data_IF_390996586114
#
_entry.id   IF_390996586114
#
_cell.length_a   1.000
_cell.length_b   1.000
_cell.length_c   1.000
_cell.angle_alpha   90.00
_cell.angle_beta   90.00
_cell.angle_gamma   90.00
#
_symmetry.space_group_name_H-M   'P 1'
#
loop_
_entity.id
_entity.type
_entity.pdbx_description
1 polymer ?
#
# COMPACT_ATOMS: atom_id res chain seq x y z
N UNK A 1 11.19 -43.78 -7.86
CA UNK A 1 10.44 -44.95 -7.92
C UNK A 1 9.03 -45.54 -8.16
N UNK A 2 8.94 -46.18 -9.27
CA UNK A 2 7.43 -46.31 -9.30
C UNK A 2 6.79 -46.51 -7.93
N UNK A 3 5.73 -46.05 -7.79
CA UNK A 3 4.64 -47.32 -6.40
C UNK A 3 4.32 -48.16 -7.35
N UNK A 4 4.79 -49.36 -5.89
CA UNK A 4 5.06 -50.70 -6.06
C UNK A 4 3.58 -50.92 -4.97
N UNK A 5 2.54 -51.48 -5.29
CA UNK A 5 0.37 -51.95 -4.56
C UNK A 5 1.23 -53.03 -3.73
N UNK A 6 1.83 -53.92 -4.21
CA UNK A 6 2.05 -55.12 -3.71
C UNK A 6 3.30 -55.04 -2.43
N UNK A 7 4.04 -54.32 -2.92
CA UNK A 7 4.76 -54.09 -1.55
C UNK A 7 3.84 -53.35 -0.36
N UNK A 8 3.09 -51.82 -0.38
CA UNK A 8 2.79 -51.72 0.35
C UNK A 8 1.33 -52.25 0.96
N UNK A 9 0.44 -52.84 0.49
CA UNK A 9 0.02 -53.88 0.90
C UNK A 9 0.80 -55.03 2.02
N UNK A 10 1.84 -55.31 1.26
CA UNK A 10 2.86 -56.47 2.53
C UNK A 10 2.85 -55.61 3.33
N UNK A 11 3.39 -53.98 3.62
CA UNK A 11 3.94 -53.68 4.80
C UNK A 11 3.05 -51.99 4.49
N UNK A 12 2.34 -51.76 4.63
CA UNK A 12 1.69 -50.32 4.73
C UNK A 12 2.31 -49.41 5.59
N UNK A 13 2.36 -47.79 5.30
CA UNK A 13 2.93 -47.18 5.99
C UNK A 13 2.51 -45.78 6.34
N UNK A 14 1.96 -44.84 7.00
CA UNK A 14 1.49 -43.57 6.71
C UNK A 14 2.11 -42.85 5.89
N UNK A 15 3.87 -42.40 6.02
CA UNK A 15 4.71 -42.15 5.53
C UNK A 15 4.52 -42.56 4.00
N UNK A 16 4.63 -43.53 3.72
CA UNK A 16 4.61 -43.85 2.00
C UNK A 16 2.45 -43.53 1.54
N UNK A 17 1.85 -43.75 2.05
CA UNK A 17 0.43 -43.05 2.22
C UNK A 17 0.77 -41.66 1.65
N UNK A 18 1.50 -40.74 2.10
CA UNK A 18 1.08 -39.51 2.18
C UNK A 18 1.97 -39.26 1.09
N UNK A 19 3.41 -39.58 0.85
CA UNK A 19 4.30 -39.52 -0.44
C UNK A 19 3.12 -40.02 -1.98
N UNK A 20 1.98 -40.96 -2.14
CA UNK A 20 1.75 -40.91 -2.71
C UNK A 20 0.70 -39.82 -3.46
N UNK A 21 0.91 -40.11 -4.66
CA UNK A 21 -0.05 -39.83 -6.15
C UNK A 21 -1.43 -39.99 -5.56
N UNK A 22 -2.58 -38.89 -6.20
CA UNK A 22 -3.70 -39.34 -6.34
C UNK A 22 -4.07 -40.69 -7.33
N UNK A 23 -3.16 -40.88 -7.96
CA UNK A 23 -3.52 -42.15 -8.98
C UNK A 23 -3.39 -43.45 -8.77
N UNK A 24 -2.41 -43.34 -7.48
CA UNK A 24 -1.70 -44.32 -6.74
C UNK A 24 -2.54 -44.62 -5.62
N UNK A 25 -2.68 -43.40 -4.68
CA UNK A 25 -3.93 -44.10 -3.82
C UNK A 25 -5.31 -44.27 -4.16
N UNK A 26 -6.05 -43.77 -5.83
CA UNK A 26 -6.44 -44.73 -6.35
C UNK A 26 -6.63 -46.20 -6.47
N UNK A 27 -5.73 -46.66 -6.49
CA UNK A 27 -5.17 -47.78 -7.18
C UNK A 27 -5.08 -48.82 -5.90
N UNK A 28 -4.52 -48.09 -4.90
CA UNK A 28 -5.26 -48.65 -3.00
C UNK A 28 -6.49 -48.60 -2.83
N UNK A 29 -6.98 -47.91 -3.09
CA UNK A 29 -8.66 -47.91 -2.59
C UNK A 29 -9.52 -49.15 -3.31
N UNK A 30 -9.22 -49.15 -4.52
CA UNK A 30 -9.59 -50.24 -5.40
C UNK A 30 -9.11 -51.45 -5.25
N UNK A 31 -8.40 -51.70 -4.99
CA UNK A 31 -7.09 -53.07 -3.75
C UNK A 31 -8.38 -53.56 -2.95
N UNK A 32 -8.57 -52.81 -2.13
CA UNK A 32 -9.64 -52.88 -0.75
C UNK A 32 -11.03 -52.90 -0.42
N UNK A 33 -11.48 -52.64 -2.18
CA UNK A 33 -12.82 -52.34 -2.42
C UNK A 33 -13.17 -51.36 -1.81
N UNK A 34 -12.72 -50.48 -1.26
CA UNK A 34 -13.48 -48.69 -0.83
C UNK A 34 -14.10 -48.06 -1.96
N UNK A 35 -15.27 -48.13 -1.52
CA UNK A 35 -16.29 -47.01 -2.76
C UNK A 35 -15.92 -45.69 -2.90
N UNK A 36 -15.34 -44.92 -3.50
CA UNK A 36 -15.16 -44.01 -3.58
C UNK A 36 -15.38 -42.91 -4.90
N UNK A 37 -16.39 -41.35 -4.57
CA UNK A 37 -16.89 -40.77 -5.72
C UNK A 37 -15.45 -39.86 -6.58
N UNK A 38 -15.35 -40.44 -8.00
CA UNK A 38 -14.30 -39.81 -9.00
C UNK A 38 -14.00 -38.84 -8.84
N UNK A 39 -14.55 -37.52 -8.46
CA UNK A 39 -14.41 -36.29 -8.81
C UNK A 39 -13.81 -35.71 -7.06
N UNK A 40 -13.73 -37.02 -5.72
CA UNK A 40 -13.11 -36.86 -4.64
C UNK A 40 -11.36 -35.66 -4.58
N UNK A 41 -11.23 -35.24 -3.90
CA UNK A 41 -10.23 -34.63 -3.46
C UNK A 41 -9.60 -35.23 -3.18
N UNK A 42 -7.50 -35.62 -3.48
CA UNK A 42 -7.15 -36.64 -3.20
C UNK A 42 -6.30 -36.98 -1.46
N UNK A 43 -6.84 -35.71 -0.78
CA UNK A 43 -7.07 -35.90 0.69
C UNK A 43 -8.03 -36.76 0.97
N UNK A 44 -9.23 -36.72 0.50
CA UNK A 44 -10.78 -37.14 0.53
C UNK A 44 -10.28 -38.03 0.62
N UNK A 45 -9.65 -38.75 -0.88
CA UNK A 45 -9.99 -40.40 -0.81
C UNK A 45 -8.57 -40.87 0.02
N UNK A 46 -7.58 -40.25 0.27
CA UNK A 46 -6.65 -40.65 1.42
C UNK A 46 -7.21 -41.15 2.93
N UNK A 47 -7.99 -40.12 2.89
CA UNK A 47 -8.96 -40.23 4.52
C UNK A 47 -9.58 -41.83 4.26
N UNK A 48 -10.62 -41.76 3.64
CA UNK A 48 -11.75 -42.83 3.30
C UNK A 48 -10.09 -44.62 3.46
N UNK A 49 -9.21 -44.23 2.89
CA UNK A 49 -7.93 -45.26 2.76
C UNK A 49 -7.64 -45.58 3.75
N UNK A 50 -7.14 -44.78 4.27
CA UNK A 50 -6.65 -44.40 5.56
C UNK A 50 -7.73 -44.57 7.22
N UNK A 51 -8.93 -44.63 6.99
CA UNK A 51 -9.79 -45.06 7.89
C UNK A 51 -10.48 -46.67 7.72
N UNK A 52 -10.19 -47.04 6.30
CA UNK A 52 -10.04 -48.24 6.35
C UNK A 52 -8.87 -49.28 6.93
N UNK A 53 -7.81 -48.96 6.76
CA UNK A 53 -6.55 -49.50 7.08
C UNK A 53 -6.52 -49.38 8.95
N UNK A 54 -7.40 -48.49 9.64
CA UNK A 54 -7.26 -48.33 10.99
C UNK A 54 -8.65 -49.05 11.35
N UNK A 55 -9.71 -49.33 10.08
CA UNK A 55 -10.95 -49.96 10.55
C UNK A 55 -9.75 -52.01 10.63
N UNK A 56 -9.83 -52.13 9.89
CA UNK A 56 -9.04 -53.67 9.43
C UNK A 56 -8.02 -53.79 10.42
N UNK A 57 -7.49 -52.98 11.32
CA UNK A 57 -6.37 -53.01 12.71
C UNK A 57 -5.12 -53.21 11.42
N UNK A 58 -4.86 -52.36 10.39
CA UNK A 58 -3.83 -52.86 9.41
C UNK A 58 -2.84 -51.72 10.41
N UNK A 59 -3.26 -51.00 10.69
CA UNK A 59 -2.58 -49.30 11.10
C UNK A 59 -3.07 -49.10 12.39
N UNK A 60 -1.89 -48.43 13.31
CA UNK A 60 -2.62 -48.01 14.38
C UNK A 60 -3.43 -46.94 14.50
N UNK A 61 -4.77 -46.55 15.51
CA UNK A 61 -5.60 -45.61 15.40
C UNK A 61 -5.08 -44.15 15.65
N UNK A 62 -3.73 -44.09 16.65
CA UNK A 62 -3.15 -42.74 16.57
C UNK A 62 -2.40 -42.37 15.35
N UNK A 63 -2.61 -42.66 14.17
CA UNK A 63 -2.91 -42.25 12.81
C UNK A 63 -3.51 -41.37 12.41
N UNK A 64 -5.34 -41.48 12.58
CA UNK A 64 -6.03 -40.82 12.43
C UNK A 64 -6.03 -39.55 13.45
N UNK A 65 -5.19 -39.59 14.17
CA UNK A 65 -5.90 -38.28 15.59
C UNK A 65 -4.79 -37.13 14.79
N UNK A 66 -3.69 -37.71 14.53
CA UNK A 66 -2.67 -36.85 13.36
C UNK A 66 -3.01 -36.46 12.22
N UNK A 67 -3.88 -37.35 11.42
CA UNK A 67 -3.89 -36.31 9.93
C UNK A 67 -4.96 -35.37 10.38
N UNK A 68 -5.85 -35.26 10.88
CA UNK A 68 -6.77 -34.51 11.32
C UNK A 68 -6.57 -33.30 11.38
N UNK A 69 -5.23 -33.10 11.83
CA UNK A 69 -4.75 -31.55 12.31
C UNK A 69 -3.98 -30.93 11.23
N UNK A 70 -3.69 -31.49 9.93
CA UNK A 70 -3.32 -30.07 9.25
C UNK A 70 -4.50 -30.08 7.63
N UNK A 71 -5.38 -28.72 8.29
CA UNK A 71 -6.35 -28.86 6.99
C UNK A 71 -5.93 -28.16 6.08
N UNK A 72 -5.30 -28.87 4.59
CA UNK A 72 -5.02 -28.09 3.38
C UNK A 72 -5.83 -27.08 3.02
N UNK A 73 -6.77 -26.60 3.48
CA UNK A 73 -8.01 -25.99 2.74
C UNK A 73 -7.21 -24.04 3.57
N UNK A 74 -6.33 -23.95 4.07
CA UNK A 74 -6.58 -22.37 4.60
C UNK A 74 -5.64 -22.18 3.59
N UNK A 75 -4.99 -22.75 2.42
CA UNK A 75 -4.38 -21.70 1.33
C UNK A 75 -5.30 -21.10 0.82
N UNK A 76 -6.62 -21.38 0.90
CA UNK A 76 -7.70 -20.38 0.13
C UNK A 76 -8.04 -19.14 0.76
N UNK A 77 -8.31 -19.32 2.01
CA UNK A 77 -8.19 -18.49 3.28
C UNK A 77 -7.26 -17.27 3.17
N UNK A 78 -5.68 -17.86 3.36
CA UNK A 78 -4.60 -17.15 3.53
C UNK A 78 -4.55 -15.81 1.92
N UNK A 79 -4.83 -16.27 1.07
CA UNK A 79 -4.86 -15.66 -0.02
C UNK A 79 -5.89 -14.75 -0.09
N UNK A 80 -7.40 -14.74 0.43
CA UNK A 80 -7.89 -14.47 0.26
C UNK A 80 -7.80 -12.96 1.44
N UNK A 81 -7.63 -12.93 2.44
CA UNK A 81 -6.93 -12.48 3.30
C UNK A 81 -5.65 -11.44 3.19
N UNK A 82 -5.12 -11.89 2.15
CA UNK A 82 -3.73 -11.42 1.79
C UNK A 82 -3.96 -10.22 0.56
N UNK A 83 -5.15 -10.51 0.03
CA UNK A 83 -5.38 -9.80 -1.42
C UNK A 83 -6.26 -8.56 -0.71
N UNK A 84 -7.17 -8.67 0.47
CA UNK A 84 -8.14 -7.98 0.85
C UNK A 84 -7.03 -6.65 2.20
N UNK A 85 -5.61 -7.38 2.50
CA UNK A 85 -4.42 -6.86 3.03
C UNK A 85 -4.00 -5.43 2.08
N UNK A 86 -3.55 -6.02 0.91
CA UNK A 86 -3.31 -5.71 -0.55
C UNK A 86 -3.81 -4.51 -1.20
N UNK A 87 -5.17 -4.57 -1.35
CA UNK A 87 -6.01 -4.01 -1.52
C UNK A 87 -6.14 -2.50 -0.36
N UNK A 88 -6.27 -2.82 0.39
CA UNK A 88 -6.05 -2.12 2.04
C UNK A 88 -5.09 -0.97 1.63
N UNK A 89 -3.50 -1.38 2.13
CA UNK A 89 -2.49 -0.84 1.68
C UNK A 89 -2.51 0.06 0.46
N UNK A 90 -3.23 -0.54 -0.87
CA UNK A 90 -3.29 0.41 -1.89
C UNK A 90 -4.30 1.71 -1.73
N UNK A 91 -5.16 1.40 -1.27
CA UNK A 91 -5.96 3.00 -0.53
C UNK A 91 -5.36 3.78 0.35
N UNK A 92 -4.32 3.47 1.19
CA UNK A 92 -4.29 4.36 1.88
C UNK A 92 -3.04 4.94 1.31
N UNK A 93 -1.96 4.02 0.71
CA UNK A 93 -1.32 4.73 -0.29
C UNK A 93 -1.88 5.89 -1.13
N UNK A 94 -2.77 5.55 -2.03
CA UNK A 94 -3.48 6.72 -3.08
C UNK A 94 -3.92 7.79 -1.96
N UNK A 95 -4.31 7.23 -1.00
CA UNK A 95 -5.19 8.62 0.25
C UNK A 95 -3.60 9.76 0.24
N UNK A 96 -2.33 8.87 0.86
CA UNK A 96 -1.45 9.53 0.82
C UNK A 96 -1.16 10.45 0.63
N UNK A 97 -0.82 10.00 -0.86
CA UNK A 97 -0.69 10.29 -2.48
C UNK A 97 -0.65 11.77 -2.14
N UNK A 98 -2.30 11.53 -2.57
CA UNK A 98 -3.39 13.03 -2.61
C UNK A 98 -3.23 14.18 -1.54
N UNK A 99 -3.42 13.67 -0.17
CA UNK A 99 -2.82 14.66 1.13
C UNK A 99 -1.59 15.36 0.69
N UNK A 100 -0.86 14.96 0.10
CA UNK A 100 0.67 14.93 -0.10
C UNK A 100 0.35 16.32 -1.27
N UNK A 101 -0.01 15.96 -2.97
CA UNK A 101 -0.45 16.74 -3.53
C UNK A 101 -1.26 18.26 -3.23
N UNK A 102 -2.47 17.74 -2.16
CA UNK A 102 -3.05 19.13 -1.34
C UNK A 102 -2.26 19.90 -0.75
N UNK A 103 -1.51 19.57 0.15
CA UNK A 103 -0.75 20.07 0.76
C UNK A 103 0.39 21.07 -0.07
N UNK A 104 0.94 20.31 -0.96
CA UNK A 104 1.93 21.18 -1.97
C UNK A 104 1.31 22.04 -2.92
N UNK A 105 0.45 21.92 -3.45
CA UNK A 105 -1.13 22.85 -4.35
C UNK A 105 -1.45 24.11 -2.78
N UNK A 106 -1.63 24.12 -1.76
CA UNK A 106 -2.03 25.26 -0.85
C UNK A 106 -0.65 25.47 -0.32
N UNK A 107 0.34 24.89 -0.33
CA UNK A 107 1.50 25.45 0.12
C UNK A 107 2.36 26.71 -1.73
N UNK A 108 2.24 26.00 -2.65
CA UNK A 108 2.13 27.22 -3.67
C UNK A 108 1.36 28.17 -3.62
N UNK A 109 -0.02 27.84 -3.18
CA UNK A 109 -1.14 28.90 -3.64
C UNK A 109 -0.88 30.38 -2.31
N UNK A 110 0.02 29.58 -1.02
CA UNK A 110 0.07 30.72 -0.28
C UNK A 110 1.31 31.41 -0.58
N UNK A 111 2.28 30.53 -1.37
CA UNK A 111 3.66 31.02 -1.60
C UNK A 111 3.43 32.13 -2.71
N UNK A 112 2.83 31.89 -3.39
CA UNK A 112 2.17 33.42 -5.04
C UNK A 112 1.32 33.93 -3.74
N UNK A 113 0.73 33.84 -3.38
CA UNK A 113 -0.16 34.96 -2.16
C UNK A 113 0.75 35.72 -1.47
N UNK A 114 1.82 35.10 -0.60
CA UNK A 114 2.90 36.14 -0.01
C UNK A 114 3.52 36.97 -1.36
N UNK A 115 4.36 36.41 -2.43
CA UNK A 115 4.57 37.01 -3.01
C UNK A 115 4.19 38.35 -4.06
N UNK A 116 2.82 37.94 -4.13
CA UNK A 116 1.63 39.21 -4.57
C UNK A 116 1.57 40.38 -3.76
N UNK A 117 1.52 39.99 -2.35
CA UNK A 117 1.58 40.68 -1.34
C UNK A 117 2.52 41.50 -1.03
N UNK A 118 3.74 41.00 -1.10
CA UNK A 118 5.35 41.97 -0.74
C UNK A 118 5.46 42.57 -2.21
N UNK A 119 4.86 41.96 -3.43
CA UNK A 119 5.36 43.09 -4.58
C UNK A 119 4.15 44.59 -4.81
N UNK A 120 2.82 44.10 -3.72
CA UNK A 120 2.27 45.61 -3.17
C UNK A 120 2.98 45.81 -2.50
N UNK A 121 2.90 45.74 -1.33
CA UNK A 121 3.72 46.52 -0.22
C UNK A 121 5.09 47.20 -1.14
N UNK A 122 5.90 46.55 -1.92
CA UNK A 122 6.71 47.24 -2.17
C UNK A 122 6.87 48.45 -3.18
N UNK A 123 5.41 48.66 -3.89
CA UNK A 123 4.76 48.86 -5.11
C UNK A 123 4.29 50.46 -3.90
N UNK A 124 4.05 49.79 -3.44
CA UNK A 124 3.70 51.44 -2.27
C UNK A 124 4.36 52.37 -1.90
N UNK A 125 5.52 51.50 -1.18
CA UNK A 125 6.49 52.29 -0.37
C UNK A 125 7.44 52.95 -1.25
N UNK A 126 7.01 52.44 -2.69
CA UNK A 126 8.52 53.18 -3.96
C UNK A 126 7.31 54.62 -4.21
N UNK A 127 5.92 54.32 -4.53
CA UNK A 127 4.74 55.45 -4.65
C UNK A 127 5.30 56.38 -3.46
N UNK A 128 4.85 56.22 -2.06
CA UNK A 128 5.01 57.38 -1.29
C UNK A 128 6.62 57.93 -0.88
N UNK A 129 7.32 56.96 -1.30
CA UNK A 129 8.87 57.88 -1.32
C UNK A 129 9.26 58.74 -2.38
N UNK A 130 8.65 58.45 -3.45
CA UNK A 130 8.30 59.77 -4.98
C UNK A 130 7.62 60.51 -4.69
N UNK A 131 6.30 60.57 -3.67
CA UNK A 131 5.72 61.50 -3.37
C UNK A 131 6.21 62.37 -2.03
N UNK A 132 6.74 61.89 -1.17
CA UNK A 132 7.86 62.68 -0.36
C UNK A 132 8.94 63.41 -1.16
N UNK A 133 9.15 63.08 -2.51
CA UNK A 133 10.66 63.28 -2.82
C UNK A 133 9.83 64.22 -3.53
N UNK A 134 8.69 64.53 -4.23
CA UNK A 134 8.25 65.67 -4.73
C UNK A 134 7.59 66.54 -4.26
N UNK A 135 7.39 66.55 -3.12
CA UNK A 135 6.93 67.15 -1.67
C UNK A 135 8.49 67.89 -1.71
N UNK A 136 9.19 67.18 -1.19
CA UNK A 136 10.75 68.17 -1.08
C UNK A 136 11.46 68.94 -1.76
N UNK A 137 10.94 68.31 -2.69
CA UNK A 137 12.15 69.29 -3.88
C UNK A 137 10.61 70.96 -4.73
N UNK A 138 9.62 70.78 -4.21
CA UNK A 138 8.91 71.71 -4.20
C UNK A 138 8.74 72.92 -3.17
N UNK A 139 9.05 72.12 -2.09
CA UNK A 139 9.05 73.15 -0.53
C UNK A 139 10.74 73.80 -1.21
N UNK A 140 11.63 73.10 -1.47
CA UNK A 140 12.86 73.92 -1.85
C UNK A 140 12.95 74.39 -3.05
N UNK A 141 11.91 74.63 -3.76
CA UNK A 141 11.66 75.55 -4.74
C UNK A 141 11.40 76.90 -4.48
N UNK A 142 10.37 76.38 -3.74
CA UNK A 142 9.58 77.44 -2.67
C UNK A 142 10.35 78.40 -1.75
N UNK A 143 11.25 78.00 -1.10
CA UNK A 143 12.40 78.59 -0.31
C UNK A 143 13.26 79.58 -1.05
N UNK A 144 13.77 78.63 -2.17
CA UNK A 144 14.28 79.48 -2.99
C UNK A 144 14.11 80.62 -3.70
N UNK A 145 12.53 80.51 -3.85
CA UNK A 145 11.75 81.62 -4.44
C UNK A 145 11.68 82.56 -3.25
N UNK A 146 11.08 82.41 -2.21
CA UNK A 146 11.38 83.06 -1.21
C UNK A 146 12.00 84.28 -0.79
N UNK A 147 13.24 83.16 -0.54
CA UNK A 147 14.64 83.98 -0.61
C UNK A 147 14.71 85.08 -1.86
N UNK A 148 14.76 84.55 -3.07
CA UNK A 148 14.88 85.55 -4.09
C UNK A 148 13.89 86.91 -3.60
N UNK A 149 13.10 86.84 -3.73
CA UNK A 149 11.90 88.17 -3.53
C UNK A 149 12.41 88.56 -2.10
N UNK A 150 13.30 88.39 -1.36
CA UNK A 150 13.38 89.09 -0.05
C UNK A 150 14.89 89.75 -0.17
N UNK A 151 15.84 89.17 -1.20
CA UNK A 151 16.97 90.11 -1.95
C UNK A 151 17.03 90.69 -3.04
N UNK A 152 16.23 92.12 -3.01
CA UNK A 152 16.15 92.97 -4.64
C UNK A 152 17.06 93.76 -5.25
N UNK A 153 17.74 93.92 -3.78
CA UNK A 153 18.88 94.87 -3.83
C UNK A 153 20.61 95.05 -3.66
N UNK A 154 21.31 94.79 -4.72
CA UNK A 154 22.35 94.53 -4.66
C UNK A 154 23.15 94.22 -5.98
N UNK A 155 22.39 94.66 -6.70
CA UNK A 155 22.95 94.62 -8.43
C UNK A 155 22.41 96.03 -9.14
N UNK A 156 22.92 97.09 -8.66
CA UNK A 156 22.82 98.32 -9.06
C UNK A 156 23.52 99.20 -9.38
N UNK A 157 24.77 99.19 -9.48
CA UNK A 157 26.38 99.75 -9.48
C UNK A 157 26.94 100.34 -10.83
#
# INVERSE_FOLDING_TARGET
MPFNLDKFVASPSVEELDSLKKSEIVKVAKHYGIEFQPLMRKDEIKRYVLEYLVDESILPSTVLETAITVPTDNTFELKRLEMEMNKEIRLKEMEREREREERERKEREMQMQKEKEEREMQMQKEKEEREMQKEKEEREMQMQRETRKICPQISGG
#
